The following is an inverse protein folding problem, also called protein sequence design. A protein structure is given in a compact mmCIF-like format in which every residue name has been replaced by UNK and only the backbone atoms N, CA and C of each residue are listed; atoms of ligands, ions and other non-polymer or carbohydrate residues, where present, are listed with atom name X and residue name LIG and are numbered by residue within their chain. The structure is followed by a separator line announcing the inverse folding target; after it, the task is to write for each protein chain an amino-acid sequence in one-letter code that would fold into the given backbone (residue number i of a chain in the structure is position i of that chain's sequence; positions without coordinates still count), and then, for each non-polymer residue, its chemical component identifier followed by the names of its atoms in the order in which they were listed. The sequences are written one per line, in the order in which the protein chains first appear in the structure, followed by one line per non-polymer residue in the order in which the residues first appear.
data_IF_256610930900
#
_entry.id   IF_256610930900
#
_cell.length_a   1.000
_cell.length_b   1.000
_cell.length_c   1.000
_cell.angle_alpha   90.00
_cell.angle_beta   90.00
_cell.angle_gamma   90.00
#
_symmetry.space_group_name_H-M   'P 1'
#
loop_
_entity.id
_entity.type
_entity.pdbx_description
1 polymer ?
#
# COMPACT_ATOMS: atom_id res chain seq x y z
N UNK A 1 9.03 6.65 -10.86
CA UNK A 1 7.92 7.26 -11.23
C UNK A 1 6.75 6.32 -10.29
N UNK A 2 7.37 5.15 -10.34
CA UNK A 2 6.77 3.92 -10.06
C UNK A 2 6.55 4.05 -8.21
N UNK A 3 7.93 4.09 -7.60
CA UNK A 3 8.03 4.10 -6.29
C UNK A 3 6.76 4.42 -5.33
N UNK A 4 6.70 6.28 -5.86
CA UNK A 4 5.27 7.09 -5.41
C UNK A 4 4.29 6.55 -5.03
N UNK A 5 3.86 5.66 -6.25
CA UNK A 5 2.61 5.37 -6.52
C UNK A 5 2.55 4.20 -5.43
N UNK A 6 3.36 3.48 -5.10
CA UNK A 6 2.98 2.25 -4.47
C UNK A 6 2.66 2.53 -2.72
N UNK A 7 3.73 3.75 -2.66
CA UNK A 7 4.30 4.69 -1.50
C UNK A 7 2.26 5.14 -0.61
N UNK A 8 1.29 5.67 -2.31
CA UNK A 8 0.50 6.38 -1.24
C UNK A 8 -0.43 5.42 -1.37
N UNK A 9 -0.73 3.88 -2.23
CA UNK A 9 -1.72 2.60 -1.84
C UNK A 9 -1.54 2.36 -0.48
N UNK A 10 -0.10 2.13 -0.37
CA UNK A 10 0.07 1.41 1.22
C UNK A 10 -0.26 2.82 2.45
N UNK A 11 -0.31 4.04 2.28
CA UNK A 11 -0.78 5.26 2.76
C UNK A 11 -2.35 4.87 3.38
N UNK A 12 -3.06 4.73 2.10
CA UNK A 12 -4.36 5.10 2.33
C UNK A 12 -5.17 3.38 2.97
N UNK A 13 -4.26 2.37 2.34
CA UNK A 13 -4.92 0.82 2.91
C UNK A 13 -4.13 1.05 4.80
N UNK A 14 -3.08 1.32 5.01
CA UNK A 14 -2.62 1.43 6.69
C UNK A 14 -3.67 2.84 7.18
N UNK A 15 -3.66 3.76 6.81
CA UNK A 15 -4.99 4.54 7.38
C UNK A 15 -6.08 4.73 7.50
N UNK A 16 -6.46 3.11 6.64
CA UNK A 16 -8.40 2.62 6.87
C UNK A 16 -8.04 1.52 8.01
N UNK A 17 -6.92 1.04 8.22
CA UNK A 17 -6.62 -0.15 9.13
C UNK A 17 -6.46 0.34 10.19
N UNK A 18 -5.81 1.36 10.39
CA UNK A 18 -4.73 2.64 11.79
C UNK A 18 -5.24 3.82 11.42
N UNK A 19 -6.53 4.16 11.59
CA UNK A 19 -7.11 5.98 11.55
C UNK A 19 -6.60 7.08 12.64
N UNK A 20 -5.84 5.88 13.70
CA UNK A 20 -5.01 6.94 14.58
C UNK A 20 -3.36 6.75 14.41
N UNK A 21 -3.03 6.10 13.77
CA UNK A 21 -1.96 6.15 13.57
C UNK A 21 -1.31 6.14 11.97
N UNK A 22 -0.19 6.70 11.74
CA UNK A 22 0.25 7.23 10.07
C UNK A 22 1.51 6.21 10.10
N UNK A 23 1.41 5.69 8.55
CA UNK A 23 2.18 5.34 8.25
C UNK A 23 4.21 6.17 8.14
N UNK A 24 4.34 7.25 8.48
CA UNK A 24 5.25 7.81 8.73
C UNK A 24 5.96 7.43 10.48
N UNK A 25 4.78 7.80 11.31
CA UNK A 25 4.36 7.27 12.75
C UNK A 25 5.60 5.41 12.84
N UNK A 26 4.23 4.90 11.88
CA UNK A 26 5.24 3.21 11.75
C UNK A 26 6.85 3.35 11.13
N UNK A 27 7.20 4.51 10.19
CA UNK A 27 8.38 4.49 9.60
C UNK A 27 9.30 5.31 10.81
N UNK A 28 9.13 6.18 11.37
CA UNK A 28 9.57 6.32 12.92
C UNK A 28 9.90 5.38 13.88
N UNK A 29 8.80 4.72 14.53
CA UNK A 29 9.19 3.25 15.13
C UNK A 29 9.92 2.64 14.97
N UNK A 30 9.52 2.08 13.65
CA UNK A 30 10.55 1.08 13.01
C UNK A 30 12.15 1.48 13.38
N UNK A 31 12.24 2.77 13.52
CA UNK A 31 14.17 2.38 13.61
C UNK A 31 14.28 2.44 15.12
N UNK A 32 13.21 2.34 15.77
CA UNK A 32 13.60 2.15 17.26
C UNK A 32 13.60 1.09 17.60
N UNK A 33 12.36 0.04 17.32
CA UNK A 33 11.95 -1.28 17.54
C UNK A 33 11.91 -2.62 16.05
N UNK A 34 12.37 -3.59 16.89
CA UNK A 34 12.27 -4.54 16.00
C UNK A 34 10.82 -5.31 15.49
N UNK A 35 10.20 -5.12 16.17
CA UNK A 35 8.75 -5.06 16.07
C UNK A 35 8.04 -4.71 14.86
N UNK A 36 8.28 -3.23 15.00
CA UNK A 36 7.54 -1.99 14.00
C UNK A 36 8.35 -2.29 12.82
N UNK A 37 9.96 -3.24 12.46
CA UNK A 37 10.60 -3.08 11.68
C UNK A 37 9.78 -4.35 11.01
N UNK A 38 9.11 -5.46 12.05
CA UNK A 38 8.68 -6.49 11.22
C UNK A 38 7.62 -5.85 10.36
N UNK A 39 6.20 -5.12 11.03
CA UNK A 39 5.35 -4.34 10.63
C UNK A 39 5.95 -3.58 9.76
N UNK A 40 6.41 -2.74 9.73
CA UNK A 40 6.65 -2.17 8.37
C UNK A 40 6.85 -2.98 7.00
N UNK A 41 7.49 -4.63 7.21
CA UNK A 41 8.10 -5.19 6.12
C UNK A 41 6.80 -5.99 5.43
N UNK A 42 6.25 -5.95 6.67
CA UNK A 42 4.34 -6.70 6.30
C UNK A 42 3.64 -5.49 5.59
N UNK A 43 3.52 -4.89 5.68
CA UNK A 43 2.80 -3.55 5.29
C UNK A 43 3.48 -2.95 3.99
N UNK A 44 4.56 -3.20 3.46
CA UNK A 44 5.25 -3.50 2.29
C UNK A 44 5.13 -4.05 1.39
N UNK A 45 5.24 -5.56 1.96
CA UNK A 45 4.20 -7.14 0.71
C UNK A 45 2.96 -6.34 0.78
N UNK A 46 2.05 -6.23 1.28
CA UNK A 46 0.55 -5.95 1.85
C UNK A 46 0.49 -5.25 0.21
N UNK A 47 1.30 -3.73 0.32
CA UNK A 47 1.48 -3.00 -0.95
C UNK A 47 1.82 -3.31 -2.16
N UNK A 48 2.95 -4.26 -2.36
CA UNK A 48 3.16 -4.77 -3.08
C UNK A 48 2.06 -5.71 -4.13
N UNK A 49 1.22 -6.62 -3.07
CA UNK A 49 0.37 -7.27 -3.63
C UNK A 49 -0.79 -6.20 -3.69
N UNK A 50 -1.40 -5.56 -3.64
CA UNK A 50 -2.15 -4.25 -3.62
C UNK A 50 -1.72 -3.98 -5.11
N UNK A 51 -0.62 -3.01 -5.27
CA UNK A 51 -0.27 -2.82 -6.30
C UNK A 51 -0.66 -3.29 -7.47
N UNK A 52 0.17 -4.83 -7.54
CA UNK A 52 -0.29 -5.86 -8.83
C UNK A 52 -1.60 -6.36 -8.66
N UNK A 53 -2.66 -5.98 -7.78
CA UNK A 53 -4.16 -6.22 -7.64
C UNK A 53 -4.91 -4.84 -8.44
N UNK A 54 -4.29 -3.29 -8.03
CA UNK A 54 -4.57 -2.69 -8.63
C UNK A 54 -4.10 -1.95 -9.88
N UNK A 55 -3.16 -2.50 -10.45
CA UNK A 55 -2.57 -2.99 -11.95
C UNK A 55 -3.60 -4.04 -12.74
N UNK A 56 -3.76 -5.31 -11.91
CA UNK A 56 -4.67 -6.07 -12.74
C UNK A 56 -6.17 -5.54 -12.79
N UNK A 57 -6.57 -4.96 -11.68
CA UNK A 57 -7.72 -4.27 -11.92
C UNK A 57 -7.86 -2.78 -12.88
N UNK A 58 -6.86 -2.09 -13.12
CA UNK A 58 -7.09 -0.92 -13.96
C UNK A 58 -6.85 -1.85 -15.14
N UNK A 59 -6.28 -2.35 -15.05
CA UNK A 59 -5.95 -3.25 -17.11
C UNK A 59 -7.57 -4.17 -17.43
N UNK A 60 -8.06 -4.82 -16.34
CA UNK A 60 -9.62 -5.25 -16.35
C UNK A 60 -10.52 -4.28 -16.68
N UNK A 61 -10.10 -3.27 -16.30
CA UNK A 61 -11.37 -2.21 -16.47
C UNK A 61 -10.98 -1.23 -17.50
N UNK A 62 -9.87 -1.01 -18.09
CA UNK A 62 -9.31 -0.94 -19.19
C UNK A 62 -10.09 -2.35 -20.46
N UNK A 63 -9.81 -3.08 -19.81
CA UNK A 63 -10.27 -4.42 -21.03
C UNK A 63 -12.12 -4.34 -20.85
N UNK A 64 -12.60 -3.74 -19.68
CA UNK A 64 -13.98 -3.99 -20.71
C UNK A 64 -14.80 -3.00 -21.75
N UNK A 65 -15.41 -4.05 -22.62
CA UNK A 65 -15.30 -3.63 -23.85
C UNK A 65 -16.53 -2.59 -23.17
N UNK A 66 -17.08 -1.52 -24.45
CA UNK A 66 -17.72 -0.63 -24.33
C UNK A 66 -18.41 -1.05 -25.28
N UNK A 67 -18.76 -1.89 -24.89
CA UNK A 67 -20.95 -1.80 -25.58
C UNK A 67 -21.65 -0.70 -25.44
N UNK A 68 -22.39 -0.04 -25.66
CA UNK A 68 -22.47 -0.35 -27.18
C UNK A 68 -24.04 0.51 -27.98
#
# INVERSE_FOLDING_TARGET
MLRVRYESLVRDDYQRAHPNDSFDDLKRRARFSKEDQGLLRDWMNVAAARAKQCERDSIAALARPRGG
#
